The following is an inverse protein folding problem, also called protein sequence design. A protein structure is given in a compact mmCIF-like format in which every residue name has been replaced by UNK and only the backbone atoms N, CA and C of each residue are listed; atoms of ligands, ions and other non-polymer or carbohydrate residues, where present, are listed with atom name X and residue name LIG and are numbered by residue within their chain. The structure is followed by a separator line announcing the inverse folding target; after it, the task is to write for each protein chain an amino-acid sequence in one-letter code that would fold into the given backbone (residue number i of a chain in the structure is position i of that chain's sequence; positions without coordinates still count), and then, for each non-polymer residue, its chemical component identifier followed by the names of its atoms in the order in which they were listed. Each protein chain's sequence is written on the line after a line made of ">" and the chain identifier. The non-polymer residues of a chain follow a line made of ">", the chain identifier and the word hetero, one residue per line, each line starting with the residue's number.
data_IF_503603794934
#
_entry.id   IF_503603794934
#
_cell.length_a   1.000
_cell.length_b   1.000
_cell.length_c   1.000
_cell.angle_alpha   90.00
_cell.angle_beta   90.00
_cell.angle_gamma   90.00
#
_symmetry.space_group_name_H-M   'P 1'
#
loop_
_entity.id
_entity.type
_entity.pdbx_description
1 polymer ?
#
# COMPACT_ATOMS: atom_id res chain seq x y z
N UNK A 1 18.92 -2.67 -9.12
CA UNK A 1 17.38 -2.88 -9.28
C UNK A 1 16.37 -3.47 -8.08
N UNK A 2 15.69 -1.87 -7.31
CA UNK A 2 14.79 -1.98 -6.48
C UNK A 2 13.88 -3.33 -6.89
N UNK A 3 12.59 -3.61 -5.89
CA UNK A 3 11.33 -4.60 -5.82
C UNK A 3 10.22 -3.14 -6.72
N UNK A 4 10.59 -2.04 -6.45
CA UNK A 4 9.66 -1.55 -7.06
C UNK A 4 9.46 -0.90 -8.54
N UNK A 5 10.41 -1.06 -9.12
CA UNK A 5 11.12 -0.95 -10.26
C UNK A 5 10.82 -1.88 -11.25
N UNK A 6 10.69 -3.48 -10.50
CA UNK A 6 10.42 -4.28 -11.28
C UNK A 6 8.85 -4.45 -11.19
N UNK A 7 8.07 -4.01 -10.29
CA UNK A 7 6.38 -3.65 -9.96
C UNK A 7 5.96 -2.63 -11.49
N UNK A 8 6.92 -1.51 -11.21
CA UNK A 8 6.52 -0.48 -12.43
C UNK A 8 7.13 -1.22 -13.82
N UNK A 9 7.99 -1.91 -14.25
CA UNK A 9 8.17 -2.12 -15.76
C UNK A 9 7.16 -3.34 -15.57
N UNK A 10 6.69 -4.56 -14.39
CA UNK A 10 5.62 -5.49 -14.80
C UNK A 10 4.47 -4.54 -14.93
N UNK A 11 4.17 -3.56 -14.78
CA UNK A 11 3.20 -2.41 -15.31
C UNK A 11 3.42 -1.98 -16.22
N UNK A 12 4.05 -1.76 -17.12
CA UNK A 12 3.94 -1.55 -18.23
C UNK A 12 4.26 0.43 -18.65
N UNK A 13 4.43 0.98 -17.34
CA UNK A 13 4.45 2.23 -17.78
C UNK A 13 5.90 3.06 -17.87
N UNK A 14 5.40 3.68 -19.09
CA UNK A 14 6.38 4.89 -19.41
C UNK A 14 6.07 6.46 -18.88
N UNK A 15 6.65 7.03 -18.11
CA UNK A 15 6.17 8.32 -17.42
C UNK A 15 5.14 8.79 -17.42
N UNK A 16 4.19 7.89 -16.61
CA UNK A 16 2.64 7.80 -16.05
C UNK A 16 2.64 8.30 -14.73
N UNK A 17 1.68 8.52 -14.07
CA UNK A 17 1.15 8.73 -13.07
C UNK A 17 0.40 7.03 -12.35
N UNK A 18 0.44 6.80 -11.29
CA UNK A 18 0.02 5.60 -11.12
C UNK A 18 -0.92 5.86 -9.38
N UNK A 19 -2.19 5.36 -9.47
CA UNK A 19 -2.97 5.34 -8.02
C UNK A 19 -2.65 3.60 -7.56
N UNK A 20 -1.77 3.57 -6.54
CA UNK A 20 -1.57 2.04 -5.85
C UNK A 20 -2.11 2.43 -4.41
N UNK A 21 -3.00 1.39 -4.44
CA UNK A 21 -3.96 0.63 -2.80
C UNK A 21 -2.54 0.13 -1.91
N UNK A 22 -2.24 0.60 -0.99
CA UNK A 22 -1.55 0.39 -0.03
C UNK A 22 -2.17 -0.62 1.51
N UNK A 23 -2.71 -1.72 1.31
CA UNK A 23 -3.51 -2.54 2.90
C UNK A 23 -2.57 -3.88 2.73
N UNK A 24 -3.48 -4.23 4.07
CA UNK A 24 -2.67 -5.15 4.78
C UNK A 24 -3.09 -4.95 6.63
N UNK A 25 -2.92 -5.77 7.24
CA UNK A 25 -3.27 -5.92 8.63
C UNK A 25 -2.82 -4.34 9.21
N UNK A 26 -3.42 -3.73 10.49
CA UNK A 26 -3.26 -3.08 11.44
C UNK A 26 -1.64 -3.42 12.02
N UNK A 27 -0.92 -2.48 11.73
CA UNK A 27 0.87 -2.74 12.61
C UNK A 27 1.55 -3.12 11.52
N UNK A 28 1.03 -3.65 10.30
CA UNK A 28 1.83 -4.15 9.18
C UNK A 28 2.94 -3.58 8.86
N UNK A 29 2.82 -2.50 9.11
CA UNK A 29 4.11 -1.15 8.76
C UNK A 29 4.06 -0.82 7.70
N UNK A 30 2.66 -0.42 7.06
CA UNK A 30 2.49 0.15 5.27
C UNK A 30 2.87 1.34 5.03
N UNK A 31 2.89 2.41 6.86
CA UNK A 31 2.81 3.70 6.44
C UNK A 31 4.37 3.96 6.76
N UNK A 32 4.91 3.08 7.57
CA UNK A 32 6.70 3.13 7.46
C UNK A 32 7.21 3.05 6.13
N UNK A 33 6.71 1.97 5.46
CA UNK A 33 7.48 1.61 4.07
C UNK A 33 7.07 2.50 2.94
N UNK A 34 6.08 3.07 3.30
CA UNK A 34 5.88 4.06 2.09
C UNK A 34 6.29 5.82 2.71
N UNK A 35 6.90 5.86 3.69
CA UNK A 35 7.58 7.00 4.34
C UNK A 35 8.99 7.17 3.74
N UNK A 36 9.40 5.44 4.24
CA UNK A 36 11.12 5.04 3.50
C UNK A 36 11.24 5.57 1.88
N UNK A 37 10.11 5.21 1.09
CA UNK A 37 10.07 5.42 -0.26
C UNK A 37 10.27 7.24 -0.75
N UNK A 38 9.87 8.09 -0.02
CA UNK A 38 10.12 9.57 0.13
C UNK A 38 11.23 9.89 0.47
N UNK A 39 11.82 11.00 -0.55
CA UNK A 39 13.18 11.56 -0.36
C UNK A 39 13.54 11.82 1.17
N UNK A 40 14.66 11.79 1.39
CA UNK A 40 15.01 11.36 2.51
C UNK A 40 14.48 13.12 3.86
N UNK A 41 14.36 13.91 2.69
CA UNK A 41 14.29 15.60 3.38
C UNK A 41 12.91 15.45 3.48
N UNK A 42 11.65 14.69 3.05
CA UNK A 42 10.29 14.36 3.25
C UNK A 42 9.61 13.20 4.17
N UNK A 43 10.98 12.70 4.47
CA UNK A 43 10.46 11.51 5.29
C UNK A 43 9.67 12.50 6.98
N UNK A 44 9.29 11.47 7.70
CA UNK A 44 8.12 11.84 8.69
C UNK A 44 9.52 10.80 9.84
N UNK A 45 9.70 11.88 10.97
CA UNK A 45 10.50 11.21 12.09
C UNK A 45 9.23 10.65 12.74
N UNK A 46 8.19 10.67 12.93
CA UNK A 46 7.45 9.96 13.86
C UNK A 46 6.20 9.40 12.44
N UNK A 47 5.54 7.86 13.02
CA UNK A 47 4.97 7.76 11.89
C UNK A 47 3.55 7.18 12.99
N UNK A 48 2.34 7.36 12.64
CA UNK A 48 1.26 7.20 14.21
C UNK A 48 0.69 6.05 13.15
N UNK A 49 -0.81 5.21 14.01
CA UNK A 49 -1.39 4.51 13.19
C UNK A 49 -2.37 5.30 12.31
N UNK A 50 -2.70 4.89 11.01
CA UNK A 50 -3.77 5.83 10.40
C UNK A 50 -5.03 5.32 10.52
N UNK A 51 -5.99 6.63 10.64
CA UNK A 51 -7.43 6.73 11.20
C UNK A 51 -8.23 6.61 9.32
N UNK A 52 -8.71 5.79 9.12
CA UNK A 52 -9.13 5.51 8.02
C UNK A 52 -8.44 5.33 6.52
N UNK A 53 -7.80 6.34 6.26
CA UNK A 53 -6.55 6.31 5.06
C UNK A 53 -6.19 7.85 5.65
N UNK A 54 -5.07 7.62 4.44
CA UNK A 54 -4.02 9.15 3.94
C UNK A 54 -3.97 8.56 2.29
N UNK A 55 -3.33 10.12 2.35
CA UNK A 55 -2.98 9.82 0.17
C UNK A 55 -1.18 10.40 0.31
N UNK A 56 -0.64 9.78 0.14
CA UNK A 56 0.34 9.96 -0.42
C UNK A 56 1.06 10.26 -1.32
N UNK A 57 1.56 11.12 -1.82
CA UNK A 57 2.27 11.55 -3.84
C UNK A 57 3.99 11.51 -3.03
N UNK A 58 4.43 10.39 -4.20
CA UNK A 58 6.04 10.69 -4.10
C UNK A 58 6.37 9.85 -5.49
N UNK A 59 7.59 10.49 -6.21
CA UNK A 59 8.41 9.84 -7.26
C UNK A 59 8.82 8.53 -7.05
N UNK A 60 8.26 7.47 -8.03
CA UNK A 60 9.60 6.69 -7.74
C UNK A 60 10.00 6.77 -9.50
N UNK A 61 11.05 7.19 -9.55
CA UNK A 61 12.02 7.23 -10.73
C UNK A 61 11.00 8.54 -11.85
N UNK A 62 10.60 7.75 -12.84
CA UNK A 62 9.80 8.75 -13.81
C UNK A 62 8.54 8.82 -13.71
N UNK A 63 8.04 7.85 -12.27
CA UNK A 63 6.73 7.57 -12.81
C UNK A 63 5.96 8.00 -10.95
N UNK A 64 4.91 9.21 -11.24
CA UNK A 64 4.79 10.03 -10.23
C UNK A 64 3.43 8.86 -9.36
N UNK A 65 3.51 8.54 -8.08
CA UNK A 65 2.68 7.40 -7.55
C UNK A 65 1.66 8.70 -6.91
N UNK A 66 0.50 8.19 -6.75
CA UNK A 66 -0.52 8.77 -5.32
C UNK A 66 -0.96 6.97 -4.89
N UNK A 67 -0.53 6.80 -3.66
CA UNK A 67 -0.16 5.70 -2.92
C UNK A 67 -1.70 6.27 -2.03
N UNK A 68 -2.51 5.36 -2.07
CA UNK A 68 -3.67 5.63 -0.97
C UNK A 68 -3.61 4.63 0.65
N UNK A 69 -2.96 5.21 1.69
CA UNK A 69 -2.72 4.35 2.76
C UNK A 69 -3.85 3.99 3.53
N UNK A 70 -4.55 2.72 3.50
CA UNK A 70 -5.39 2.05 4.33
C UNK A 70 -5.07 1.96 5.24
N UNK A 71 -6.08 2.61 6.53
CA UNK A 71 -5.98 1.75 7.82
C UNK A 71 -6.00 0.03 7.95
N UNK A 72 -5.38 -0.57 8.86
CA UNK A 72 -5.28 -2.01 8.59
C UNK A 72 -6.40 -2.26 9.61
N UNK A 73 -6.70 -1.06 10.51
CA UNK A 73 -7.71 -1.82 11.46
C UNK A 73 -9.08 -2.28 10.81
N UNK A 74 -9.53 -3.32 11.92
CA UNK A 74 -10.74 -4.52 11.37
C UNK A 74 -11.86 -3.11 11.06
N UNK A 75 -12.32 -2.50 12.32
CA UNK A 75 -13.63 -1.23 12.10
C UNK A 75 -13.00 -0.25 10.62
N UNK A 76 -12.04 -0.70 9.87
CA UNK A 76 -11.77 0.16 8.30
C UNK A 76 -11.60 -0.35 7.74
N UNK A 77 -11.76 -1.69 7.60
CA UNK A 77 -10.94 -2.43 6.09
C UNK A 77 -11.86 -2.76 5.29
N UNK A 78 -13.18 -2.47 5.45
CA UNK A 78 -14.26 -1.88 4.65
C UNK A 78 -13.97 -0.98 3.69
N UNK A 79 -13.36 -0.14 4.03
CA UNK A 79 -12.77 1.17 2.88
C UNK A 79 -11.87 0.67 2.25
N UNK A 80 -11.80 -0.44 1.88
CA UNK A 80 -10.27 -0.69 1.31
C UNK A 80 -11.02 -0.80 -0.29
N UNK A 81 -12.35 -1.96 -0.35
CA UNK A 81 -13.18 -1.61 -1.53
C UNK A 81 -13.59 -0.20 -2.27
N UNK A 82 -13.62 0.82 -1.49
CA UNK A 82 -13.89 2.25 -2.01
C UNK A 82 -12.41 2.40 -3.36
N UNK A 83 -11.58 1.74 -2.83
CA UNK A 83 -10.49 2.39 -3.87
C UNK A 83 -10.38 1.01 -5.00
N UNK A 84 -11.11 0.14 -5.25
CA UNK A 84 -9.66 -0.90 -5.82
C UNK A 84 -10.31 -0.40 -7.02
N UNK A 85 -11.34 -0.23 -7.67
CA UNK A 85 -11.52 0.61 -9.01
C UNK A 85 -10.29 1.16 -10.27
N UNK A 86 -10.08 2.75 -9.09
CA UNK A 86 -9.14 4.14 -9.23
C UNK A 86 -7.72 3.28 -8.94
N UNK A 87 -7.48 2.66 -8.98
CA UNK A 87 -6.41 1.97 -8.51
C UNK A 87 -5.55 1.35 -9.60
N UNK A 88 -3.89 1.07 -9.96
CA UNK A 88 -3.57 0.67 -11.10
C UNK A 88 -2.52 -0.77 -10.68
N UNK A 89 -2.82 -0.91 -9.32
CA UNK A 89 -1.58 -1.71 -8.22
C UNK A 89 -1.89 -1.35 -6.88
N UNK A 90 -1.27 -2.61 -6.31
CA UNK A 90 -2.03 -3.05 -5.00
C UNK A 90 -0.10 -3.20 -4.26
N UNK A 91 -0.18 -2.68 -3.09
CA UNK A 91 0.87 -3.27 -2.44
C UNK A 91 0.26 -3.95 -1.01
N UNK A 92 0.18 -5.03 -0.76
CA UNK A 92 0.09 -5.88 0.54
C UNK A 92 0.88 -5.94 1.28
N UNK A 93 1.47 -5.44 2.32
CA UNK A 93 2.08 -5.52 3.55
C UNK A 93 1.92 -6.26 4.62
N UNK A 94 3.09 -7.44 4.77
CA UNK A 94 2.90 -8.24 5.84
C UNK A 94 4.09 -8.04 7.00
N UNK A 95 3.62 -8.34 8.12
CA UNK A 95 4.85 -8.30 9.11
C UNK A 95 5.30 -9.76 9.31
N UNK A 96 6.10 -10.46 8.77
CA UNK A 96 6.76 -11.12 8.50
C UNK A 96 7.24 -12.33 9.85
N UNK A 97 7.28 -11.33 11.26
CA UNK A 97 7.34 -11.42 12.10
C UNK A 97 6.22 -11.86 13.45
N UNK A 98 5.22 -11.29 12.62
CA UNK A 98 3.99 -12.03 13.26
C UNK A 98 3.24 -12.93 12.84
N UNK A 99 3.90 -14.03 13.24
CA UNK A 99 3.26 -15.45 12.32
C UNK A 99 1.60 -15.85 13.00
N UNK A 100 1.42 -15.22 14.02
CA UNK A 100 -0.07 -15.65 14.38
C UNK A 100 -1.35 -14.76 13.76
N UNK A 101 -0.68 -13.86 12.73
CA UNK A 101 -1.68 -13.19 12.01
C UNK A 101 -1.23 -13.21 10.88
N UNK A 102 -0.36 -14.25 10.19
CA UNK A 102 -0.44 -14.65 9.24
C UNK A 102 -1.48 -15.22 8.23
N UNK A 103 -2.61 -15.76 9.28
CA UNK A 103 -3.46 -16.68 8.41
C UNK A 103 -4.91 -15.50 8.16
N UNK A 104 -4.89 -13.92 9.09
CA UNK A 104 -5.52 -13.42 8.87
C UNK A 104 -5.18 -12.59 8.00
N UNK A 105 -4.13 -12.14 7.56
CA UNK A 105 -3.14 -11.79 6.33
C UNK A 105 -3.91 -12.37 5.18
N UNK A 106 -3.44 -13.78 5.18
CA UNK A 106 -3.73 -14.78 4.08
C UNK A 106 -5.67 -14.02 3.71
N UNK A 107 -6.17 -14.39 4.75
CA UNK A 107 -7.54 -14.39 4.47
C UNK A 107 -8.09 -13.18 3.58
N UNK A 108 -7.81 -11.64 4.38
CA UNK A 108 -7.95 -10.41 3.71
C UNK A 108 -7.33 -10.33 2.69
N UNK A 109 -6.32 -10.71 2.26
CA UNK A 109 -5.41 -11.10 0.79
C UNK A 109 -6.48 -11.04 -0.28
N UNK A 110 -6.80 -12.99 0.07
CA UNK A 110 -7.56 -13.74 -0.79
C UNK A 110 -9.49 -13.15 -0.61
N UNK A 111 -9.31 -12.65 0.46
CA UNK A 111 -11.04 -12.06 0.05
C UNK A 111 -10.75 -10.73 -0.85
N UNK A 112 -9.41 -9.70 -1.11
CA UNK A 112 -9.52 -8.84 -1.66
C UNK A 112 -9.60 -9.43 -3.17
N UNK A 113 -8.49 -9.98 -3.47
CA UNK A 113 -8.42 -10.90 -4.42
C UNK A 113 -9.57 -11.81 -5.13
N UNK A 114 -10.62 -12.54 -4.62
CA UNK A 114 -11.86 -12.94 -5.06
C UNK A 114 -13.02 -11.50 -5.13
N UNK A 115 -12.56 -10.65 -4.38
CA UNK A 115 -14.00 -9.28 -5.20
C UNK A 115 -14.39 -8.94 -6.61
N UNK A 116 -15.55 -9.14 -6.85
CA UNK A 116 -15.64 -8.99 -7.93
C UNK A 116 -15.57 -8.21 -9.18
N UNK A 117 -14.66 -6.80 -8.53
CA UNK A 117 -14.50 -5.91 -9.65
C UNK A 117 -13.25 -6.17 -10.49
#
# INVERSE_FOLDING_TARGET
>A
MGLFDKLAYSLGLKKREANVLVVGLDNAGKSTVLNHFKPEDQRSTEVVPTVGYSVEKFKAKNVGLTAFDMSGHNRYRNLWEAYYKDCQGIIFVVDSSEKLRLVVAKDELDSMLQHPL
#
